data_IF_854976373773
#
_entry.id   IF_854976373773
#
_cell.length_a   1.000
_cell.length_b   1.000
_cell.length_c   1.000
_cell.angle_alpha   90.00
_cell.angle_beta   90.00
_cell.angle_gamma   90.00
#
_symmetry.space_group_name_H-M   'P 1'
#
loop_
_entity.id
_entity.type
_entity.pdbx_description
1 polymer ?
#
# COMPACT_ATOMS: atom_id res chain seq x y z
N UNK A 1 -55.29 -72.22 28.49
CA UNK A 1 -55.93 -71.39 28.09
C UNK A 1 -54.47 -70.59 27.99
N UNK A 2 -54.11 -70.12 26.40
CA UNK A 2 -53.59 -69.22 26.07
C UNK A 2 -54.13 -67.94 25.90
N UNK A 3 -53.65 -66.50 25.77
CA UNK A 3 -54.32 -65.61 25.24
C UNK A 3 -52.83 -65.22 24.32
N UNK A 4 -52.89 -64.39 22.96
CA UNK A 4 -51.74 -64.30 21.82
C UNK A 4 -50.79 -62.89 21.80
N UNK A 5 -50.24 -63.15 21.72
CA UNK A 5 -48.93 -61.50 21.46
C UNK A 5 -49.78 -60.52 20.63
N UNK A 6 -49.89 -59.67 20.67
CA UNK A 6 -49.80 -58.47 19.61
C UNK A 6 -48.92 -57.99 18.49
N UNK A 7 -48.81 -57.96 17.61
CA UNK A 7 -48.28 -57.27 16.30
C UNK A 7 -47.01 -55.87 16.48
N UNK A 8 -45.91 -56.07 15.78
CA UNK A 8 -44.84 -55.01 15.50
C UNK A 8 -45.54 -53.99 15.00
N UNK A 9 -44.79 -52.63 15.62
CA UNK A 9 -44.88 -51.63 14.54
C UNK A 9 -43.56 -51.10 14.69
N UNK A 10 -43.70 -50.82 13.00
CA UNK A 10 -42.42 -50.31 12.07
C UNK A 10 -42.08 -48.79 12.70
N UNK A 11 -40.96 -48.46 13.57
CA UNK A 11 -40.57 -47.52 13.38
C UNK A 11 -39.85 -46.67 12.52
N UNK A 12 -40.29 -45.57 12.04
CA UNK A 12 -39.57 -44.61 10.85
C UNK A 12 -38.19 -44.50 10.95
N UNK A 13 -37.35 -44.68 9.79
CA UNK A 13 -36.01 -44.89 9.68
C UNK A 13 -35.62 -43.10 9.81
N UNK A 14 -34.87 -42.72 10.53
CA UNK A 14 -34.66 -41.25 9.77
C UNK A 14 -33.21 -41.40 8.96
N UNK A 15 -33.61 -40.57 8.25
CA UNK A 15 -33.10 -40.25 7.12
C UNK A 15 -31.82 -39.36 7.47
N UNK A 16 -30.67 -39.80 7.81
CA UNK A 16 -29.31 -39.40 8.31
C UNK A 16 -28.88 -37.85 6.86
N UNK A 17 -29.42 -37.12 7.43
CA UNK A 17 -29.15 -35.74 6.55
C UNK A 17 -27.19 -35.41 7.09
N UNK A 18 -26.20 -35.78 5.79
CA UNK A 18 -25.05 -35.33 5.77
C UNK A 18 -24.57 -33.96 6.08
N UNK A 19 -24.35 -33.44 7.35
CA UNK A 19 -24.08 -32.16 7.70
C UNK A 19 -22.76 -32.47 6.79
N UNK A 20 -22.38 -31.47 6.23
CA UNK A 20 -21.15 -31.23 5.39
C UNK A 20 -20.28 -30.53 6.34
N UNK A 21 -19.08 -31.07 6.58
CA UNK A 21 -18.21 -29.92 7.64
C UNK A 21 -17.41 -28.89 6.89
N UNK A 22 -17.66 -27.95 8.02
CA UNK A 22 -17.47 -26.59 7.54
C UNK A 22 -15.44 -26.50 6.95
N UNK A 23 -14.97 -27.51 7.51
CA UNK A 23 -13.64 -27.42 7.28
C UNK A 23 -12.84 -27.74 5.93
N UNK A 24 -13.13 -27.89 4.66
CA UNK A 24 -12.57 -28.57 3.75
C UNK A 24 -13.36 -27.74 2.61
N UNK A 25 -12.71 -26.06 2.98
CA UNK A 25 -13.00 -25.23 1.65
C UNK A 25 -11.76 -25.43 0.64
N UNK A 26 -11.96 -25.94 -0.74
CA UNK A 26 -11.11 -26.16 -1.60
C UNK A 26 -10.78 -24.81 -1.73
N UNK A 27 -8.68 -24.87 -1.73
CA UNK A 27 -8.31 -23.91 -2.37
C UNK A 27 -8.54 -22.79 -3.40
N UNK A 28 -9.25 -23.22 -4.33
CA UNK A 28 -9.50 -23.11 -6.13
C UNK A 28 -11.03 -22.62 -5.88
N UNK A 29 -11.97 -22.74 -5.07
CA UNK A 29 -12.79 -22.23 -4.47
C UNK A 29 -12.71 -20.57 -4.11
N UNK A 30 -11.86 -20.88 -3.02
CA UNK A 30 -11.43 -19.64 -2.05
C UNK A 30 -10.43 -18.37 -3.30
N UNK A 31 -10.10 -19.03 -4.61
CA UNK A 31 -9.40 -18.23 -5.88
C UNK A 31 -10.06 -18.02 -6.79
N UNK A 32 -11.24 -18.69 -7.12
CA UNK A 32 -12.36 -18.73 -7.92
C UNK A 32 -13.16 -16.87 -7.56
N UNK A 33 -13.81 -17.46 -6.19
CA UNK A 33 -14.72 -16.29 -5.47
C UNK A 33 -13.82 -14.80 -5.26
N UNK A 34 -12.62 -15.08 -5.00
CA UNK A 34 -12.19 -13.77 -5.07
C UNK A 34 -11.56 -12.78 -6.35
N UNK A 35 -11.48 -14.27 -7.64
CA UNK A 35 -11.41 -13.61 -8.90
C UNK A 35 -13.07 -12.93 -9.48
N UNK A 36 -13.67 -13.66 -9.05
CA UNK A 36 -15.27 -12.87 -8.70
C UNK A 36 -15.53 -12.01 -8.16
N UNK A 37 -14.93 -11.73 -7.07
CA UNK A 37 -14.97 -10.49 -6.22
C UNK A 37 -14.77 -9.37 -6.72
N UNK A 38 -13.27 -9.16 -7.14
CA UNK A 38 -12.38 -8.59 -8.31
C UNK A 38 -13.04 -8.72 -9.84
N UNK A 39 -13.52 -9.10 -10.40
CA UNK A 39 -14.38 -8.78 -11.42
C UNK A 39 -15.78 -7.77 -10.99
N UNK A 40 -16.38 -8.13 -9.84
CA UNK A 40 -17.58 -7.31 -9.64
C UNK A 40 -17.10 -5.43 -9.05
N UNK A 41 -16.05 -5.53 -8.50
CA UNK A 41 -15.42 -4.28 -7.93
C UNK A 41 -15.47 -3.20 -9.03
N UNK A 42 -16.16 -1.96 -8.25
CA UNK A 42 -16.29 -1.07 -9.05
C UNK A 42 -15.48 0.17 -7.96
N UNK A 43 -14.53 -0.02 -6.92
CA UNK A 43 -14.00 0.61 -6.42
C UNK A 43 -12.82 0.27 -5.53
N UNK A 44 -12.20 1.01 -5.07
CA UNK A 44 -10.40 0.20 -4.22
C UNK A 44 -10.23 1.33 -3.31
N UNK A 45 -10.19 0.95 -2.20
CA UNK A 45 -9.19 1.80 -0.69
C UNK A 45 -8.00 1.81 -0.58
N UNK A 46 -7.41 3.01 -1.32
CA UNK A 46 -6.10 2.92 -0.95
C UNK A 46 -5.27 3.80 -0.36
N UNK A 47 -4.23 3.35 0.37
CA UNK A 47 -3.03 4.00 1.19
C UNK A 47 -1.51 4.39 0.72
N UNK A 48 -1.45 5.55 1.10
CA UNK A 48 0.05 6.03 0.47
C UNK A 48 0.53 6.22 1.70
N UNK A 49 2.27 5.88 2.44
CA UNK A 49 2.40 6.23 3.52
C UNK A 49 3.99 5.95 3.97
N UNK A 50 4.35 7.30 3.91
CA UNK A 50 6.27 7.07 3.93
C UNK A 50 6.45 6.57 5.72
N UNK A 51 6.77 5.43 5.30
CA UNK A 51 6.87 4.76 7.50
C UNK A 51 8.38 4.92 7.58
N UNK A 52 9.33 5.74 7.06
CA UNK A 52 10.64 6.16 7.67
C UNK A 52 11.09 4.68 8.27
N UNK A 53 11.20 3.38 7.61
CA UNK A 53 11.58 2.27 7.88
C UNK A 53 11.17 1.94 9.26
N UNK A 54 9.94 2.39 9.68
CA UNK A 54 9.58 1.55 10.79
C UNK A 54 9.83 2.53 12.13
N UNK A 55 10.84 3.73 11.89
CA UNK A 55 11.03 4.61 13.03
C UNK A 55 10.38 5.65 13.16
N UNK A 56 9.83 5.44 14.41
CA UNK A 56 8.83 6.32 15.21
C UNK A 56 9.60 7.37 15.42
N UNK A 57 9.56 8.41 14.88
CA UNK A 57 10.36 10.04 14.95
C UNK A 57 9.08 10.69 16.08
N UNK A 58 8.99 11.21 17.10
CA UNK A 58 8.16 12.08 17.90
C UNK A 58 8.55 13.83 17.89
N UNK A 59 10.41 13.86 17.30
CA UNK A 59 10.43 15.73 17.95
C UNK A 59 11.42 15.50 16.72
N UNK A 60 11.78 17.30 16.25
CA UNK A 60 12.74 17.34 15.72
C UNK A 60 14.49 17.02 16.08
N UNK A 61 14.62 17.21 17.65
CA UNK A 61 15.76 16.24 18.39
C UNK A 61 15.72 15.32 17.82
N UNK A 62 15.06 14.34 17.80
CA UNK A 62 15.43 12.65 17.44
C UNK A 62 16.13 12.76 15.83
N UNK A 63 15.85 13.61 15.00
CA UNK A 63 16.74 13.51 13.93
C UNK A 63 18.21 13.88 14.38
N UNK A 64 18.63 14.86 15.37
CA UNK A 64 19.71 14.93 15.59
C UNK A 64 20.60 13.75 16.44
N UNK A 65 19.55 13.64 17.49
CA UNK A 65 20.51 13.22 18.46
C UNK A 65 20.55 11.20 18.23
N UNK A 66 19.09 11.00 17.04
CA UNK A 66 18.90 9.56 17.23
C UNK A 66 19.21 9.42 15.64
N UNK A 67 20.29 10.06 14.94
CA UNK A 67 21.26 9.31 14.08
C UNK A 67 21.86 7.96 14.19
N UNK A 68 22.48 8.02 15.04
CA UNK A 68 22.96 6.36 15.50
C UNK A 68 22.27 5.49 15.87
N UNK A 69 20.73 6.03 16.65
CA UNK A 69 19.72 4.83 16.74
C UNK A 69 18.98 4.41 16.04
N UNK A 70 19.32 4.82 14.41
CA UNK A 70 18.37 4.81 13.05
C UNK A 70 19.19 3.50 12.75
N UNK A 71 20.01 2.94 13.19
CA UNK A 71 21.22 2.04 12.73
C UNK A 71 21.33 0.57 13.73
N UNK A 72 20.00 0.78 14.50
CA UNK A 72 20.29 -0.58 15.83
C UNK A 72 18.78 -0.77 15.50
N UNK A 73 18.46 -2.08 15.71
CA UNK A 73 17.26 -3.10 16.09
C UNK A 73 16.98 -2.32 16.73
N UNK A 74 15.83 -1.66 17.45
CA UNK A 74 14.99 -2.07 18.83
C UNK A 74 13.56 -2.56 18.79
N UNK A 75 13.11 -3.09 19.88
CA UNK A 75 11.95 -3.84 20.03
C UNK A 75 10.69 -3.33 19.68
N UNK A 76 10.58 -1.72 19.77
CA UNK A 76 9.57 -1.22 19.34
C UNK A 76 9.43 -1.11 17.56
N UNK A 77 10.28 -1.29 16.73
CA UNK A 77 10.10 -1.59 15.54
C UNK A 77 8.95 -2.50 15.05
N UNK A 78 9.02 -3.75 15.41
CA UNK A 78 8.19 -4.82 15.41
C UNK A 78 6.78 -4.29 15.91
N UNK A 79 6.38 -3.54 17.02
CA UNK A 79 5.78 -3.25 17.65
C UNK A 79 4.91 -1.93 16.22
N UNK A 80 6.07 -1.30 15.96
CA UNK A 80 5.60 0.09 15.06
C UNK A 80 4.56 -0.47 13.76
N UNK A 81 5.66 -1.70 13.71
CA UNK A 81 5.24 -2.39 11.98
C UNK A 81 3.94 -3.32 12.03
N UNK A 82 3.16 -3.63 13.76
CA UNK A 82 1.87 -4.12 13.77
C UNK A 82 1.03 -2.98 14.06
N UNK A 83 1.31 -1.68 14.29
CA UNK A 83 0.15 -0.89 14.11
C UNK A 83 0.31 -0.59 12.77
N UNK A 84 1.16 -0.20 11.86
CA UNK A 84 1.38 -0.02 10.61
C UNK A 84 0.54 -1.14 9.74
N UNK A 85 0.30 -2.19 9.98
CA UNK A 85 -0.71 -3.47 9.66
C UNK A 85 -1.78 -3.14 10.16
N UNK A 86 -1.70 -2.48 11.24
CA UNK A 86 -3.12 -2.57 11.46
C UNK A 86 -4.21 -1.56 10.61
N UNK A 87 -3.26 -0.46 10.57
CA UNK A 87 -4.08 0.09 9.77
C UNK A 87 -3.68 0.10 8.19
N UNK A 88 -3.04 -0.67 7.88
CA UNK A 88 -3.29 -1.05 6.09
C UNK A 88 -4.08 -2.20 6.04
N UNK A 89 -4.51 -2.44 7.07
CA UNK A 89 -5.67 -4.18 6.99
C UNK A 89 -6.73 -3.31 6.79
N UNK A 90 -7.58 -2.17 6.67
CA UNK A 90 -8.44 -1.52 5.77
C UNK A 90 -8.67 -0.97 5.15
N UNK A 91 -7.44 -1.45 4.03
CA UNK A 91 -7.00 -0.76 2.36
C UNK A 91 -7.08 -2.27 1.56
N UNK A 92 -7.66 -2.05 0.55
CA UNK A 92 -7.34 -3.12 -0.72
C UNK A 92 -6.08 -3.12 -1.38
N UNK A 93 -5.61 -1.76 -1.62
CA UNK A 93 -4.18 -1.49 -1.90
C UNK A 93 -3.15 -0.59 -0.86
N UNK A 94 -2.05 -0.40 -0.53
CA UNK A 94 -1.23 0.26 -0.21
C UNK A 94 0.22 -0.05 -0.55
N UNK A 95 0.63 1.48 -0.81
CA UNK A 95 2.21 2.33 -1.02
C UNK A 95 2.48 2.26 0.17
N UNK A 96 3.85 1.96 0.25
CA UNK A 96 4.97 1.74 1.20
C UNK A 96 6.30 3.26 0.73
N UNK A 97 6.38 4.00 1.09
CA UNK A 97 8.04 4.86 0.84
C UNK A 97 8.98 4.42 2.09
N UNK A 98 9.78 4.41 1.87
CA UNK A 98 10.99 3.93 2.71
C UNK A 98 10.97 3.03 3.36
N UNK A 99 10.47 1.55 3.10
CA UNK A 99 10.11 0.39 3.67
C UNK A 99 11.99 -0.10 3.15
N UNK A 100 12.31 -0.95 4.52
CA UNK A 100 13.41 -1.55 4.39
C UNK A 100 13.11 -3.00 3.70
N UNK A 101 13.94 -3.73 2.84
CA UNK A 101 13.79 -4.95 2.69
C UNK A 101 14.69 -6.28 3.65
N UNK A 102 15.16 -5.95 4.53
CA UNK A 102 15.81 -6.94 5.65
C UNK A 102 17.20 -6.28 5.92
N UNK A 103 17.87 -5.44 6.01
CA UNK A 103 18.80 -4.93 6.89
C UNK A 103 19.13 -5.19 7.94
N UNK A 104 20.35 -4.04 8.29
CA UNK A 104 20.64 -4.15 9.86
C UNK A 104 19.87 -3.40 10.63
N UNK A 105 19.57 -1.88 9.83
CA UNK A 105 18.61 -1.62 10.87
C UNK A 105 17.12 -1.98 10.72
N UNK A 106 16.73 -2.84 10.08
CA UNK A 106 15.51 -3.55 10.51
C UNK A 106 15.30 -4.71 11.49
N UNK A 107 16.25 -4.55 11.61
CA UNK A 107 16.93 -6.41 12.21
C UNK A 107 16.22 -7.25 11.33
N UNK A 108 17.14 -7.20 9.70
CA UNK A 108 16.62 -7.87 8.82
C UNK A 108 14.91 -8.60 8.76
N UNK A 109 14.22 -7.46 9.04
CA UNK A 109 12.43 -7.88 8.58
C UNK A 109 12.73 -6.92 7.64
N UNK A 110 12.17 -7.59 6.22
CA UNK A 110 11.29 -7.37 4.93
C UNK A 110 10.14 -7.01 5.76
N UNK A 111 10.08 -5.39 5.80
CA UNK A 111 9.16 -4.43 6.72
C UNK A 111 7.85 -4.63 5.51
N UNK A 112 7.71 -4.47 4.17
CA UNK A 112 7.02 -4.91 3.05
C UNK A 112 6.22 -6.31 3.56
N UNK A 113 6.60 -7.53 3.42
CA UNK A 113 6.11 -8.84 3.72
C UNK A 113 5.89 -8.64 4.77
N UNK A 114 6.22 -8.26 6.07
CA UNK A 114 5.92 -8.48 7.37
C UNK A 114 4.89 -7.71 7.80
N UNK A 115 4.83 -6.49 7.13
CA UNK A 115 3.11 -5.73 7.07
C UNK A 115 1.69 -6.48 6.52
N UNK A 116 2.01 -6.61 5.16
CA UNK A 116 1.73 -7.08 4.27
C UNK A 116 0.90 -8.88 4.74
N UNK A 117 1.91 -9.58 5.10
CA UNK A 117 1.22 -10.37 5.90
C UNK A 117 0.70 -10.31 7.38
N UNK A 118 0.76 -9.53 7.83
CA UNK A 118 -0.23 -9.27 9.51
C UNK A 118 -1.21 -8.71 8.92
N UNK A 119 -1.23 -7.60 7.92
CA UNK A 119 -2.68 -7.03 7.28
C UNK A 119 -3.55 -7.61 6.61
N UNK A 120 -3.15 -8.91 6.17
CA UNK A 120 -3.47 -10.06 5.37
C UNK A 120 -3.67 -9.74 3.92
N UNK A 121 -2.76 -8.87 2.98
CA UNK A 121 -2.52 -8.79 1.80
C UNK A 121 -2.03 -10.14 1.48
N UNK A 122 -2.58 -10.42 0.04
CA UNK A 122 -2.12 -11.62 -0.56
C UNK A 122 -1.26 -11.44 -1.58
N UNK A 123 -1.11 -10.13 -1.71
CA UNK A 123 0.35 -9.73 -2.65
C UNK A 123 1.13 -8.76 -1.88
N UNK A 124 2.28 -9.10 -2.14
CA UNK A 124 2.88 -7.46 -2.09
C UNK A 124 4.41 -7.71 -2.66
N UNK A 125 5.17 -6.68 -2.98
CA UNK A 125 6.50 -5.90 -3.29
C UNK A 125 7.08 -5.09 -3.04
N UNK A 126 8.31 -5.35 -3.09
CA UNK A 126 9.41 -4.50 -2.43
C UNK A 126 10.09 -3.68 -4.02
N UNK A 127 10.58 -3.08 -4.20
CA UNK A 127 11.71 -2.32 -5.08
C UNK A 127 12.61 -1.60 -4.38
N UNK A 128 13.40 -2.29 -4.23
CA UNK A 128 14.86 -1.80 -3.63
C UNK A 128 15.46 -0.59 -4.40
N UNK A 129 15.21 0.26 -4.00
CA UNK A 129 15.69 1.70 -4.23
C UNK A 129 17.45 2.01 -3.64
N UNK A 130 17.81 2.53 -2.95
CA UNK A 130 19.05 2.36 -2.28
C UNK A 130 19.40 1.28 -1.40
N UNK A 131 20.61 0.75 -1.43
CA UNK A 131 21.36 -0.17 -1.08
C UNK A 131 22.38 0.38 -0.23
N UNK A 132 22.83 0.47 1.05
CA UNK A 132 23.99 0.82 1.57
C UNK A 132 24.57 -0.16 2.12
N UNK A 133 25.56 -1.30 1.91
CA UNK A 133 25.70 -2.44 2.10
C UNK A 133 24.98 -3.26 2.28
N UNK A 134 25.10 -3.49 3.62
CA UNK A 134 24.41 -4.71 4.74
C UNK A 134 23.06 -3.46 5.94
N UNK A 135 23.86 -2.40 6.21
CA UNK A 135 23.39 -1.89 6.49
C UNK A 135 22.05 -0.94 6.32
N UNK A 136 21.38 -0.75 5.27
CA UNK A 136 20.16 -0.25 5.20
C UNK A 136 19.82 -0.45 3.82
N UNK A 137 18.42 -1.00 3.27
CA UNK A 137 17.84 -1.70 1.73
C UNK A 137 16.14 -0.81 1.72
N UNK A 138 16.91 0.66 2.11
CA UNK A 138 15.40 1.20 1.17
C UNK A 138 14.18 1.59 0.02
N UNK A 139 13.56 1.26 -0.13
CA UNK A 139 12.58 1.41 -1.00
C UNK A 139 10.93 1.47 -0.68
N UNK A 140 10.38 1.41 -2.16
CA UNK A 140 8.92 1.26 -2.37
C UNK A 140 8.37 0.25 -2.02
N UNK A 141 7.30 -0.04 -1.17
CA UNK A 141 6.65 -1.56 -1.06
C UNK A 141 5.27 -0.93 -1.44
N UNK A 142 5.04 -2.50 -2.31
CA UNK A 142 3.30 -2.18 -2.73
C UNK A 142 2.84 -3.80 -1.96
N UNK A 143 1.48 -3.16 -1.55
CA UNK A 143 1.02 -4.39 -0.68
C UNK A 143 -0.89 -4.62 -1.83
N UNK A 144 -0.88 -5.80 -1.74
CA UNK A 144 -2.44 -5.14 -2.50
C UNK A 144 -2.99 -6.98 -2.37
N UNK A 145 -4.47 -6.89 -1.75
CA UNK A 145 -5.47 -8.05 -1.86
C UNK A 145 -5.56 -8.78 -3.43
N UNK A 146 -4.63 -8.23 -4.13
CA UNK A 146 -5.19 -8.88 -5.39
C UNK A 146 -3.94 -8.52 -5.86
N UNK A 147 -3.29 -9.80 -6.74
CA UNK A 147 -2.32 -9.77 -7.86
C UNK A 147 -2.47 -8.67 -8.89
N UNK A 148 -1.21 -8.05 -9.33
CA UNK A 148 -1.43 -7.51 -10.06
C UNK A 148 -1.24 -8.59 -11.84
N UNK A 149 -1.46 -7.79 -12.83
CA UNK A 149 -1.27 -8.09 -13.70
C UNK A 149 0.13 -8.39 -14.55
N UNK A 150 0.86 -7.03 -14.23
CA UNK A 150 2.39 -6.59 -14.50
C UNK A 150 2.76 -5.56 -13.13
N UNK A 151 4.05 -5.92 -13.25
CA UNK A 151 5.10 -4.90 -12.69
C UNK A 151 5.87 -4.46 -13.54
N UNK A 152 6.78 -3.41 -13.13
CA UNK A 152 7.54 -2.16 -13.50
C UNK A 152 8.33 -1.74 -12.67
N UNK A 153 9.64 -1.76 -12.53
CA UNK A 153 10.55 -0.64 -11.72
C UNK A 153 11.36 0.53 -12.46
N UNK A 154 11.62 1.49 -12.01
CA UNK A 154 11.60 2.47 -12.89
C UNK A 154 12.93 3.05 -11.98
N UNK A 155 13.82 3.53 -11.99
CA UNK A 155 15.05 3.71 -11.67
C UNK A 155 14.64 5.73 -11.58
N UNK A 156 14.22 6.24 -10.78
CA UNK A 156 14.06 8.06 -10.98
C UNK A 156 15.43 8.73 -11.48
N UNK A 157 15.83 9.19 -12.17
CA UNK A 157 16.91 10.26 -12.57
C UNK A 157 17.04 11.29 -11.69
N UNK A 158 18.92 10.93 -11.13
CA UNK A 158 19.13 12.09 -10.03
C UNK A 158 20.54 11.90 -10.07
N UNK A 159 21.11 12.85 -9.59
CA UNK A 159 22.74 12.95 -9.03
C UNK A 159 22.95 12.06 -8.30
N UNK A 160 21.81 12.03 -7.63
CA UNK A 160 22.02 11.09 -6.43
C UNK A 160 20.96 10.02 -5.95
N UNK A 161 21.44 8.63 -6.56
CA UNK A 161 20.60 7.35 -6.32
C UNK A 161 20.14 6.80 -5.06
N UNK A 162 19.03 5.86 -5.74
CA UNK A 162 18.11 5.68 -4.74
C UNK A 162 16.69 5.97 -4.44
N UNK A 163 16.38 6.55 -5.71
CA UNK A 163 14.80 7.05 -6.03
C UNK A 163 14.34 6.32 -7.02
N UNK A 164 13.27 5.68 -6.60
CA UNK A 164 12.09 5.12 -7.92
C UNK A 164 10.46 5.16 -7.79
N UNK A 165 9.96 4.49 -8.92
CA UNK A 165 9.17 4.23 -9.25
C UNK A 165 8.44 2.97 -9.73
N UNK A 166 7.63 2.71 -8.62
CA UNK A 166 7.17 0.98 -8.81
C UNK A 166 5.82 1.05 -9.31
N UNK A 167 4.98 0.66 -10.50
CA UNK A 167 4.24 0.60 -11.17
C UNK A 167 3.56 -0.71 -11.34
N UNK A 168 2.49 -1.31 -11.50
CA UNK A 168 1.49 -1.88 -10.71
C UNK A 168 0.18 -1.96 -12.06
N UNK A 169 -0.06 -2.77 -12.90
CA UNK A 169 -1.47 -3.11 -13.25
C UNK A 169 -2.25 -3.91 -12.90
N UNK A 170 -3.67 -3.65 -12.88
CA UNK A 170 -4.46 -4.05 -12.42
C UNK A 170 -5.69 -4.47 -13.33
N UNK A 171 -6.67 -5.55 -13.78
CA UNK A 171 -7.20 -5.71 -14.65
C UNK A 171 -8.30 -6.24 -13.39
N UNK A 172 -8.98 -4.87 -13.63
CA UNK A 172 -10.49 -4.37 -12.99
C UNK A 172 -12.11 -4.49 -13.47
N UNK A 173 -12.92 -4.42 -12.77
CA UNK A 173 -14.45 -4.70 -13.80
C UNK A 173 -14.18 -3.36 -14.96
N UNK A 174 -14.06 -3.54 -15.78
CA UNK A 174 -14.01 -2.73 -17.19
C UNK A 174 -12.64 -1.85 -17.82
N UNK A 175 -11.61 -2.02 -17.06
CA UNK A 175 -10.49 -1.03 -16.92
C UNK A 175 -9.44 -1.67 -16.38
N UNK A 176 -8.24 -1.20 -17.00
CA UNK A 176 -6.50 -1.68 -16.51
C UNK A 176 -6.61 -0.56 -15.65
N UNK A 177 -6.30 -0.66 -14.60
CA UNK A 177 -5.84 0.35 -13.57
C UNK A 177 -4.60 0.33 -13.79
N UNK A 178 -3.69 1.40 -13.80
CA UNK A 178 -2.47 1.77 -13.56
C UNK A 178 -2.15 1.95 -12.11
N UNK A 179 -1.22 1.89 -11.18
CA UNK A 179 -1.06 2.41 -9.96
C UNK A 179 0.54 2.70 -10.11
N UNK A 180 1.02 3.77 -9.40
CA UNK A 180 2.43 4.42 -9.48
C UNK A 180 2.64 4.67 -8.13
N UNK A 181 3.84 4.13 -7.37
CA UNK A 181 3.99 4.45 -6.27
C UNK A 181 5.77 4.90 -6.40
N UNK A 182 5.98 6.33 -5.68
CA UNK A 182 6.55 7.27 -5.63
C UNK A 182 7.50 7.40 -4.47
N UNK A 183 8.83 7.54 -4.49
CA UNK A 183 9.58 8.99 -3.17
C UNK A 183 10.59 9.51 -3.93
N UNK A 184 10.01 10.61 -4.24
CA UNK A 184 11.19 11.86 -4.76
C UNK A 184 11.75 12.30 -4.12
N UNK A 185 12.96 13.10 -4.91
CA UNK A 185 14.09 13.36 -4.27
C UNK A 185 13.97 15.16 -3.52
N UNK A 186 14.65 15.00 -2.57
CA UNK A 186 14.44 16.12 -1.98
C UNK A 186 14.95 17.36 -2.55
N UNK A 187 15.55 17.78 -3.81
CA UNK A 187 16.24 18.87 -4.63
C UNK A 187 15.63 18.88 -5.65
N UNK A 188 15.17 20.44 -5.43
CA UNK A 188 13.78 21.00 -6.75
C UNK A 188 14.45 20.43 -8.35
N UNK A 189 15.32 20.72 -8.59
CA UNK A 189 15.59 20.39 -10.04
C UNK A 189 15.88 18.92 -10.27
N UNK A 190 15.94 18.05 -9.45
CA UNK A 190 16.17 16.50 -9.02
C UNK A 190 14.67 16.13 -9.50
N UNK A 191 13.78 16.93 -8.66
CA UNK A 191 12.32 16.50 -8.60
C UNK A 191 11.60 17.27 -10.06
N UNK A 192 11.64 17.88 -10.83
CA UNK A 192 11.43 18.46 -12.03
C UNK A 192 12.14 17.59 -13.20
N UNK A 193 12.96 16.95 -13.13
CA UNK A 193 13.54 15.67 -13.95
C UNK A 193 13.09 14.80 -13.90
N UNK A 194 12.64 13.96 -12.49
CA UNK A 194 11.86 13.01 -12.11
C UNK A 194 10.70 12.74 -12.33
N UNK A 195 9.42 13.96 -12.42
CA UNK A 195 8.38 14.19 -12.67
C UNK A 195 8.18 14.12 -14.47
N UNK A 196 9.13 15.02 -15.01
CA UNK A 196 8.97 15.31 -16.57
C UNK A 196 9.55 13.40 -16.72
N UNK A 197 10.12 12.28 -16.24
CA UNK A 197 10.23 11.25 -16.51
C UNK A 197 9.14 10.53 -16.39
N UNK A 198 8.76 10.53 -14.81
CA UNK A 198 7.24 10.46 -14.85
C UNK A 198 5.98 10.34 -15.87
N UNK A 199 6.17 11.40 -16.23
CA UNK A 199 5.16 11.99 -17.27
C UNK A 199 5.69 11.38 -18.58
N UNK A 200 6.53 10.93 -19.43
CA UNK A 200 6.59 10.18 -20.36
C UNK A 200 6.40 8.83 -19.92
N UNK A 201 6.83 7.98 -18.65
CA UNK A 201 6.23 6.69 -18.45
C UNK A 201 4.06 6.62 -18.63
N UNK A 202 3.84 7.88 -18.14
CA UNK A 202 2.17 7.26 -17.85
C UNK A 202 1.62 7.64 -19.42
N UNK A 203 2.37 8.01 -20.37
CA UNK A 203 1.55 8.32 -21.34
C UNK A 203 0.98 7.16 -22.11
N UNK A 204 -0.62 7.32 -22.74
CA UNK A 204 -1.25 6.35 -23.42
C UNK A 204 -1.98 5.31 -21.96
N UNK A 205 -1.93 5.32 -20.84
CA UNK A 205 -2.50 5.08 -20.22
C UNK A 205 -3.30 6.08 -19.07
N UNK A 206 -5.35 5.19 -19.72
CA UNK A 206 -6.03 6.13 -19.54
C UNK A 206 -6.58 6.34 -18.16
N UNK A 207 -6.37 5.42 -17.22
CA UNK A 207 -7.04 5.05 -15.61
C UNK A 207 -5.34 4.76 -14.91
N UNK A 208 -4.73 5.99 -14.11
CA UNK A 208 -3.64 6.21 -13.64
C UNK A 208 -3.53 6.68 -11.83
N UNK A 209 -3.35 6.05 -10.96
CA UNK A 209 -3.06 6.52 -9.75
C UNK A 209 -1.53 6.84 -9.53
N UNK A 210 -1.86 8.27 -8.92
CA UNK A 210 -0.12 8.10 -8.57
C UNK A 210 0.20 8.41 -7.13
N UNK A 211 0.90 7.65 -6.43
CA UNK A 211 0.51 8.52 -4.69
C UNK A 211 2.18 7.96 -4.28
N UNK A 212 2.70 8.60 -3.31
CA UNK A 212 3.75 8.55 -2.35
C UNK A 212 4.35 10.00 -2.01
N UNK A 213 5.21 10.07 -1.65
CA UNK A 213 6.28 11.57 -1.12
C UNK A 213 7.01 11.85 -2.31
N UNK A 214 5.98 13.27 -2.65
CA UNK A 214 6.78 14.15 -3.71
C UNK A 214 7.97 15.05 -2.33
N UNK A 215 8.19 14.85 -1.79
CA UNK A 215 8.76 16.14 -1.08
C UNK A 215 9.41 17.23 -1.28
N UNK A 216 7.84 17.53 -2.34
CA UNK A 216 7.54 19.07 -2.77
C UNK A 216 6.15 19.42 -2.28
N UNK A 217 5.78 20.97 -2.40
CA UNK A 217 4.53 21.45 -1.77
C UNK A 217 3.21 21.26 -3.38
N UNK A 218 2.06 20.82 -3.14
CA UNK A 218 1.05 21.26 -4.35
C UNK A 218 1.44 22.42 -5.38
N UNK A 219 1.48 23.62 -4.56
CA UNK A 219 1.76 24.65 -5.30
C UNK A 219 3.16 24.93 -6.37
N UNK A 220 4.50 23.52 -5.88
CA UNK A 220 6.04 24.05 -6.51
C UNK A 220 5.24 23.54 -7.90
N UNK A 221 6.24 24.64 -8.64
CA UNK A 221 6.17 24.44 -10.34
C UNK A 221 6.27 23.20 -10.76
N UNK A 222 7.12 22.41 -10.43
CA UNK A 222 7.29 20.70 -10.44
C UNK A 222 6.06 19.88 -10.48
N UNK A 223 5.33 20.32 -9.67
CA UNK A 223 4.15 19.17 -9.08
C UNK A 223 2.81 19.98 -9.97
N UNK A 224 3.03 21.21 -10.11
CA UNK A 224 1.97 21.87 -10.85
C UNK A 224 2.21 21.28 -12.72
N UNK A 225 3.18 21.84 -13.07
CA UNK A 225 3.96 21.52 -14.38
C UNK A 225 3.41 19.60 -14.60
N UNK A 226 3.71 19.20 -14.09
CA UNK A 226 3.37 17.79 -13.36
C UNK A 226 1.54 16.92 -13.87
N UNK A 227 0.81 17.98 -13.39
CA UNK A 227 -1.06 17.31 -13.33
C UNK A 227 -1.00 18.08 -14.70
N UNK A 228 -0.66 19.19 -14.56
CA UNK A 228 -0.77 19.98 -16.24
C UNK A 228 -0.72 19.35 -17.34
N UNK A 229 0.36 18.73 -17.44
CA UNK A 229 1.06 17.89 -18.80
C UNK A 229 0.33 16.55 -18.65
N UNK A 230 0.58 15.92 -17.71
CA UNK A 230 -0.06 14.36 -17.73
C UNK A 230 -1.89 14.58 -17.35
N UNK A 231 -2.10 15.45 -17.13
CA UNK A 231 -3.96 15.90 -17.32
C UNK A 231 -4.57 14.95 -15.79
N UNK A 232 -3.69 14.62 -14.96
CA UNK A 232 -4.09 14.36 -13.40
C UNK A 232 -4.27 15.11 -12.59
N UNK A 233 -5.56 14.92 -11.97
CA UNK A 233 -6.09 15.71 -10.75
C UNK A 233 -5.08 15.54 -9.31
N UNK A 234 -4.61 16.55 -9.02
CA UNK A 234 -4.02 16.28 -7.29
C UNK A 234 -5.33 16.25 -6.70
N UNK A 235 -5.53 15.16 -5.60
CA UNK A 235 -6.45 14.86 -4.52
C UNK A 235 -6.42 15.60 -3.57
N UNK A 236 -4.80 15.76 -3.04
CA UNK A 236 -4.41 16.20 -1.79
C UNK A 236 -3.61 18.08 -1.29
N UNK A 237 -3.88 18.95 -2.48
CA UNK A 237 -3.72 20.17 -1.82
C UNK A 237 -3.62 20.74 -0.88
N UNK A 238 -4.13 20.38 0.20
CA UNK A 238 -4.56 20.87 1.59
C UNK A 238 -3.80 19.65 2.52
N UNK A 239 -3.68 18.45 2.20
CA UNK A 239 -3.51 17.65 3.36
C UNK A 239 -1.99 17.50 3.91
N UNK A 240 -2.34 18.28 4.98
CA UNK A 240 -0.42 18.51 5.85
C UNK A 240 -0.13 17.19 6.68
N UNK A 241 0.65 16.97 6.12
CA UNK A 241 1.34 15.36 6.70
C UNK A 241 2.25 14.80 6.99
N UNK A 242 3.59 15.95 7.27
CA UNK A 242 4.91 16.39 7.62
C UNK A 242 5.35 17.81 8.34
N UNK A 243 5.69 17.36 9.75
CA UNK A 243 6.16 16.56 10.40
C UNK A 243 4.61 16.04 10.98
N UNK A 244 4.59 14.39 11.20
CA UNK A 244 3.59 14.14 11.66
C UNK A 244 2.91 14.27 12.88
N UNK A 245 3.95 15.06 14.17
CA UNK A 245 3.65 15.40 15.38
C UNK A 245 3.01 16.92 15.39
N UNK A 246 3.46 18.00 14.26
CA UNK A 246 3.32 19.03 14.23
C UNK A 246 3.17 19.35 12.37
N UNK A 247 1.85 19.23 11.75
CA UNK A 247 1.76 19.20 10.18
C UNK A 247 1.76 20.23 10.25
N UNK A 248 2.54 20.86 9.01
CA UNK A 248 2.92 22.05 8.33
C UNK A 248 3.14 21.89 6.89
N UNK A 249 3.62 21.24 6.72
CA UNK A 249 3.67 20.80 4.77
C UNK A 249 3.14 19.49 4.57
N UNK A 250 2.57 19.54 3.31
CA UNK A 250 1.82 18.88 2.35
C UNK A 250 2.83 18.57 1.44
N UNK A 251 3.52 17.16 1.49
CA UNK A 251 4.29 16.96 0.47
C UNK A 251 4.29 15.32 0.10
N UNK A 252 3.76 14.35 0.79
CA UNK A 252 2.35 13.29 0.03
C UNK A 252 1.45 13.42 -0.23
N UNK A 253 1.37 13.11 -1.73
CA UNK A 253 0.60 13.39 -2.63
C UNK A 253 -0.35 12.13 -3.40
N UNK A 254 -1.67 12.06 -4.14
CA UNK A 254 -2.52 11.27 -4.17
C UNK A 254 -2.43 11.89 -5.65
N UNK A 255 -2.76 11.29 -6.77
CA UNK A 255 -2.98 12.19 -8.47
C UNK A 255 -3.90 10.99 -9.01
N UNK A 256 -5.01 11.00 -9.78
CA UNK A 256 -5.95 10.32 -10.50
C UNK A 256 -5.76 10.81 -11.98
N UNK A 257 -6.32 9.56 -12.74
CA UNK A 257 -6.84 9.99 -14.21
C UNK A 257 -8.39 10.96 -14.02
N UNK A 258 -8.73 11.95 -15.02
CA UNK A 258 -9.60 12.57 -14.96
C UNK A 258 -11.09 11.44 -15.01
N UNK A 259 -10.58 9.79 -15.50
CA UNK A 259 -11.58 8.87 -16.18
C UNK A 259 -11.85 8.30 -14.17
N UNK A 260 -11.56 8.47 -13.29
CA UNK A 260 -11.36 8.24 -12.09
C UNK A 260 -12.63 8.75 -10.94
N UNK A 261 -13.10 8.54 -10.41
CA UNK A 261 -13.96 9.39 -9.13
C UNK A 261 -13.07 9.09 -8.01
N UNK A 262 -12.79 10.05 -7.00
CA UNK A 262 -12.46 9.76 -5.44
C UNK A 262 -12.76 10.18 -4.38
N UNK A 263 -13.51 9.66 -3.66
CA UNK A 263 -14.08 10.30 -2.05
C UNK A 263 -12.82 11.16 -1.44
N UNK A 264 -12.88 12.10 -0.35
CA UNK A 264 -12.26 13.47 -0.41
C UNK A 264 -10.88 12.22 0.56
N UNK A 265 -10.14 12.96 0.33
CA UNK A 265 -8.84 12.41 0.69
C UNK A 265 -8.30 12.19 2.73
N UNK A 266 -8.33 11.49 3.06
CA UNK A 266 -7.72 11.54 4.40
C UNK A 266 -6.70 11.60 5.04
N UNK A 267 -6.54 12.36 6.14
CA UNK A 267 -5.09 12.23 6.62
C UNK A 267 -5.09 11.44 8.03
N UNK A 268 -4.38 10.22 8.18
CA UNK A 268 -4.49 9.44 9.39
C UNK A 268 -3.95 9.86 10.24
N UNK A 269 -4.73 9.84 11.38
CA UNK A 269 -3.62 10.63 13.03
C UNK A 269 -2.75 9.69 13.62
N UNK A 270 -2.34 8.75 13.08
CA UNK A 270 -1.51 7.89 13.47
C UNK A 270 0.09 8.32 13.46
N UNK A 271 0.43 8.51 14.51
CA UNK A 271 1.79 8.99 14.49
C UNK A 271 2.96 7.97 14.53
N UNK A 272 2.95 6.85 13.63
CA UNK A 272 3.84 5.92 13.49
C UNK A 272 5.20 5.87 13.08
N UNK A 273 5.60 7.39 11.94
CA UNK A 273 6.35 7.87 11.48
C UNK A 273 5.99 9.51 11.19
N UNK A 274 7.47 9.75 10.91
CA UNK A 274 8.12 11.14 10.43
C UNK A 274 6.50 12.23 10.16
N UNK A 275 5.98 11.26 8.78
CA UNK A 275 4.95 11.00 7.92
C UNK A 275 3.42 10.44 8.96
N UNK A 276 2.46 11.87 8.49
CA UNK A 276 0.89 11.00 8.63
C UNK A 276 0.53 10.24 7.03
N UNK A 277 -0.16 9.13 6.95
CA UNK A 277 -1.07 8.19 5.94
C UNK A 277 -1.77 9.31 5.59
N UNK A 278 -2.01 8.70 4.22
CA UNK A 278 -3.13 9.61 3.73
C UNK A 278 -3.63 8.36 2.34
N UNK A 279 -5.06 8.36 2.24
CA UNK A 279 -5.82 7.22 1.77
C UNK A 279 -7.22 7.89 1.70
N UNK A 280 -7.49 6.96 0.86
CA UNK A 280 -9.04 7.62 -0.12
C UNK A 280 -9.49 5.75 -0.79
N UNK A 281 -11.23 6.57 -1.35
CA UNK A 281 -11.72 5.39 -1.98
C UNK A 281 -11.48 5.66 -3.76
N UNK A 282 -10.93 5.12 -4.23
CA UNK A 282 -10.87 5.68 -5.99
C UNK A 282 -12.19 4.55 -6.49
N UNK A 283 -12.53 5.50 -7.54
CA UNK A 283 -14.18 4.77 -8.21
C UNK A 283 -14.82 4.82 -9.95
N UNK A 284 -14.49 4.10 -10.77
CA UNK A 284 -14.45 4.07 -12.04
C UNK A 284 -16.05 3.15 -12.36
#
# INVERSE_FOLDING_TARGET
MTPKSPTDSELPVASNSVQSDPSEIDPSDIVADRAADRAATSQLRILSYNIQAGIRTRRYSDYVTGSWRQLIPHHQHRDTLRDIALLASDYDLAGLQEADAGSLRSGFIDQTRFIAEQAGFDFQYHQSNRRVGNLAHAGNGLMSRWQPSGLAEHALPGAVPGRGALFSWYELSGITLLTVIVHLSLGQRARARQLGFLTELLRGHPHVVVMGDFNASPQSLAVRDFAEVTGLSLLTGQCQTFPSWQPQRCIDHLFISPSLHATRVEVGGQRLSDHLPISTTIHW
#
